data_IF_168610642409
#
_entry.id   IF_168610642409
#
_cell.length_a   1.000
_cell.length_b   1.000
_cell.length_c   1.000
_cell.angle_alpha   90.00
_cell.angle_beta   90.00
_cell.angle_gamma   90.00
#
_symmetry.space_group_name_H-M   'P 1'
#
loop_
_entity.id
_entity.type
_entity.pdbx_description
1 polymer ?
#
# COMPACT_ATOMS: atom_id res chain seq x y z
N UNK A 1 2.63 -12.62 44.79
CA UNK A 1 1.57 -11.93 44.15
C UNK A 1 2.07 -10.51 43.91
N UNK A 2 1.20 -10.20 42.94
CA UNK A 2 1.44 -8.62 42.23
C UNK A 2 2.10 -9.09 40.72
N UNK A 3 1.39 -9.42 39.76
CA UNK A 3 0.70 -8.80 38.76
C UNK A 3 1.47 -7.59 38.31
N UNK A 4 2.08 -7.34 36.11
CA UNK A 4 1.41 -7.11 35.82
C UNK A 4 0.02 -6.38 35.68
N UNK A 5 -0.24 -5.02 35.33
CA UNK A 5 -0.10 -4.64 33.79
C UNK A 5 0.01 -3.53 32.98
N UNK A 6 0.15 -2.94 31.48
CA UNK A 6 -0.43 -2.08 31.51
C UNK A 6 0.57 -1.32 30.42
N UNK A 7 0.16 -0.61 29.24
CA UNK A 7 -0.02 0.53 28.61
C UNK A 7 1.47 0.63 27.79
N UNK A 8 1.26 0.95 26.38
CA UNK A 8 1.13 2.02 25.28
C UNK A 8 2.68 2.33 24.84
N UNK A 9 2.60 1.56 23.86
CA UNK A 9 3.23 2.24 22.90
C UNK A 9 2.81 2.05 21.17
N UNK A 10 1.45 2.53 21.18
CA UNK A 10 0.92 2.80 19.92
C UNK A 10 1.43 4.20 19.59
N UNK A 11 2.50 3.87 18.08
CA UNK A 11 2.79 5.20 18.18
C UNK A 11 2.16 5.79 16.69
N UNK A 12 1.63 6.35 17.31
CA UNK A 12 1.21 7.70 16.59
C UNK A 12 1.72 8.19 14.97
N UNK A 13 1.12 7.06 14.10
CA UNK A 13 0.61 7.49 12.87
C UNK A 13 -0.10 8.91 12.45
N UNK A 14 1.17 9.86 12.85
CA UNK A 14 0.26 11.57 12.27
C UNK A 14 -0.41 11.36 10.94
N UNK A 15 -2.14 11.56 11.47
CA UNK A 15 -3.12 11.85 10.66
C UNK A 15 -2.92 13.21 9.76
N UNK A 16 -2.35 13.17 8.76
CA UNK A 16 -1.87 14.30 7.40
C UNK A 16 -3.45 14.35 7.06
N UNK A 17 -4.16 15.40 6.50
CA UNK A 17 -5.76 15.60 6.05
C UNK A 17 -5.55 14.84 4.44
N UNK A 18 -6.04 14.89 4.10
CA UNK A 18 -6.34 14.45 2.93
C UNK A 18 -6.28 16.03 1.86
N UNK A 19 -5.29 15.77 1.30
CA UNK A 19 -4.90 16.79 -0.07
C UNK A 19 -5.90 15.79 -0.96
N UNK A 20 -7.28 16.14 -1.66
CA UNK A 20 -7.91 16.00 -2.65
C UNK A 20 -7.33 16.75 -3.65
N UNK A 21 -7.02 15.43 -3.96
CA UNK A 21 -6.19 15.10 -5.39
C UNK A 21 -6.03 13.83 -5.95
N UNK A 22 -6.64 12.82 -5.01
CA UNK A 22 -6.96 11.72 -5.46
C UNK A 22 -8.32 11.61 -6.70
N UNK A 23 -7.49 10.68 -7.94
CA UNK A 23 -8.38 10.43 -8.93
C UNK A 23 -9.04 9.24 -8.72
N UNK A 24 -9.65 9.54 -7.33
CA UNK A 24 -10.88 8.43 -7.07
C UNK A 24 -10.03 7.48 -6.51
N UNK A 25 -10.71 6.34 -5.77
CA UNK A 25 -10.27 5.04 -5.61
C UNK A 25 -9.57 4.33 -6.83
N UNK A 26 -8.17 3.84 -6.93
CA UNK A 26 -7.42 3.12 -7.94
C UNK A 26 -7.78 1.62 -8.08
N UNK A 27 -7.90 1.24 -9.33
CA UNK A 27 -8.09 -0.19 -9.03
C UNK A 27 -7.61 -1.24 -7.94
N UNK A 28 -6.01 -0.99 -7.64
CA UNK A 28 -5.07 -1.16 -7.04
C UNK A 28 -5.89 -1.38 -6.12
N UNK A 29 -6.54 -0.42 -5.07
CA UNK A 29 -6.78 -0.70 -3.71
C UNK A 29 -8.07 -1.67 -3.34
N UNK A 30 -8.47 -1.55 -4.69
CA UNK A 30 -9.69 -2.70 -4.95
C UNK A 30 -9.23 -4.40 -4.94
N UNK A 31 -7.93 -4.13 -5.72
CA UNK A 31 -7.22 -5.29 -6.24
C UNK A 31 -6.26 -6.11 -4.75
N UNK A 32 -5.82 -5.17 -3.95
CA UNK A 32 -5.68 -5.26 -2.77
C UNK A 32 -6.31 -6.05 -1.51
N UNK A 33 -8.14 -5.11 -1.27
CA UNK A 33 -8.92 -5.52 -0.61
C UNK A 33 -9.32 -6.86 -0.69
N UNK A 34 -9.43 -7.35 -2.13
CA UNK A 34 -10.15 -8.50 -2.83
C UNK A 34 -9.02 -10.00 -2.27
N UNK A 35 -7.78 -9.68 -2.22
CA UNK A 35 -6.46 -10.46 -2.16
C UNK A 35 -6.26 -10.20 -0.56
N UNK A 36 -6.96 -9.74 0.37
CA UNK A 36 -6.77 -9.64 1.86
C UNK A 36 -5.57 -9.06 2.20
N UNK A 37 -4.81 -8.34 1.14
CA UNK A 37 -2.96 -7.90 1.24
C UNK A 37 -3.25 -6.80 1.89
N UNK A 38 -2.85 -6.40 3.39
CA UNK A 38 -2.49 -5.58 3.64
C UNK A 38 -1.12 -4.43 2.89
N UNK A 39 -1.21 -3.07 3.08
CA UNK A 39 0.10 -2.45 2.43
C UNK A 39 1.58 -2.80 3.56
N UNK A 40 1.69 -3.28 4.56
CA UNK A 40 2.54 -4.35 4.91
C UNK A 40 3.00 -5.28 4.24
N UNK A 41 2.31 -6.32 3.90
CA UNK A 41 2.77 -7.13 3.17
C UNK A 41 2.91 -7.05 2.23
N UNK A 42 2.93 -6.16 1.03
CA UNK A 42 3.27 -5.72 -0.24
C UNK A 42 4.21 -4.81 0.15
N UNK A 43 5.14 -4.34 1.33
CA UNK A 43 6.00 -4.32 1.54
C UNK A 43 7.35 -5.13 2.04
N UNK A 44 6.75 -6.39 2.84
CA UNK A 44 7.61 -7.28 3.07
C UNK A 44 8.20 -7.97 2.18
N UNK A 45 7.11 -8.40 1.13
CA UNK A 45 6.98 -9.21 0.16
C UNK A 45 8.28 -8.40 -1.24
N UNK A 46 8.18 -7.47 -1.39
CA UNK A 46 8.62 -6.44 -2.20
C UNK A 46 10.31 -6.40 -1.90
N UNK A 47 11.00 -7.09 -2.88
CA UNK A 47 12.19 -6.90 -2.81
C UNK A 47 13.02 -5.47 -3.24
N UNK A 48 12.26 -4.57 -3.55
CA UNK A 48 12.91 -3.69 -4.04
C UNK A 48 12.39 -2.28 -3.14
N UNK A 49 12.89 -1.26 -2.93
CA UNK A 49 12.76 -0.42 -2.00
C UNK A 49 11.05 0.17 -2.20
N UNK A 50 10.70 0.15 -1.39
CA UNK A 50 9.34 0.23 -1.62
C UNK A 50 8.67 0.79 0.26
N UNK A 51 8.20 1.44 0.22
CA UNK A 51 7.63 2.49 1.54
C UNK A 51 6.25 2.27 1.50
N UNK A 52 5.42 1.87 2.59
CA UNK A 52 4.03 2.08 2.75
C UNK A 52 3.33 3.56 2.51
N UNK A 53 4.58 4.45 2.15
CA UNK A 53 3.29 6.00 2.37
C UNK A 53 3.55 5.16 0.63
N UNK A 54 4.61 5.16 -0.17
CA UNK A 54 4.35 4.89 -1.62
C UNK A 54 2.88 3.68 -2.21
N UNK A 55 2.63 2.85 -1.57
CA UNK A 55 1.56 2.06 -1.44
C UNK A 55 0.50 3.17 -1.31
N UNK A 56 0.51 3.76 -0.07
CA UNK A 56 -1.10 4.49 0.06
C UNK A 56 -1.36 5.41 -0.48
N UNK A 57 0.05 6.19 -1.13
CA UNK A 57 -0.39 6.58 -2.56
C UNK A 57 -0.61 6.52 -4.05
N UNK A 58 -1.02 4.77 -4.12
CA UNK A 58 -1.13 4.17 -5.28
C UNK A 58 -2.76 4.44 -4.91
N UNK A 59 -3.22 3.03 -3.83
CA UNK A 59 -4.53 3.21 -3.80
C UNK A 59 -5.51 4.63 -3.42
N UNK A 60 -4.48 5.75 -3.32
CA UNK A 60 -5.15 7.06 -3.66
C UNK A 60 -5.69 7.22 -4.60
N UNK A 61 -4.61 7.44 -5.79
CA UNK A 61 -5.13 7.78 -7.00
C UNK A 61 -4.09 8.81 -7.00
N UNK A 62 -2.96 8.85 -6.21
CA UNK A 62 -2.09 10.05 -6.65
C UNK A 62 -1.22 9.88 -7.94
N UNK A 63 -0.83 10.60 -8.86
CA UNK A 63 0.11 10.02 -9.67
C UNK A 63 1.40 10.23 -9.73
N UNK A 64 2.10 8.55 -9.58
CA UNK A 64 3.30 8.06 -9.34
C UNK A 64 4.40 8.14 -10.65
N UNK A 65 5.35 8.20 -10.06
CA UNK A 65 6.65 7.61 -11.47
C UNK A 65 6.38 6.56 -11.74
N UNK A 66 7.10 6.11 -13.05
CA UNK A 66 6.90 4.93 -13.84
C UNK A 66 7.52 3.69 -12.27
N UNK A 67 9.07 4.18 -12.46
CA UNK A 67 9.77 3.58 -11.40
C UNK A 67 8.64 2.97 -10.12
N UNK A 68 8.14 3.80 -9.32
CA UNK A 68 6.92 3.64 -8.24
C UNK A 68 5.95 2.77 -8.94
N UNK A 69 5.36 2.54 -9.67
CA UNK A 69 4.43 2.31 -10.58
C UNK A 69 4.88 0.31 -10.68
N UNK A 70 5.98 0.61 -11.56
CA UNK A 70 6.85 -0.92 -11.59
C UNK A 70 6.85 -1.30 -9.49
N UNK A 71 7.75 -1.12 -9.55
CA UNK A 71 7.94 -1.69 -7.74
C UNK A 71 6.73 -1.83 -7.28
N UNK A 72 5.62 -1.53 -7.31
CA UNK A 72 4.02 -1.73 -6.65
C UNK A 72 3.23 -2.78 -7.56
N UNK A 73 3.57 -3.22 -8.66
CA UNK A 73 3.31 -4.20 -9.23
C UNK A 73 4.10 -5.22 -9.17
N UNK A 74 5.20 -5.48 -9.18
CA UNK A 74 6.06 -6.46 -8.95
C UNK A 74 5.70 -6.59 -7.27
N UNK A 75 6.09 -6.08 -6.14
CA UNK A 75 5.33 -6.40 -4.99
C UNK A 75 4.13 -7.14 -5.01
N UNK A 76 3.08 -6.73 -5.86
CA UNK A 76 1.97 -7.13 -5.91
C UNK A 76 1.22 -8.07 -7.09
N UNK A 77 2.18 -8.70 -7.71
CA UNK A 77 2.27 -9.68 -8.64
C UNK A 77 2.79 -11.01 -7.87
N UNK A 78 4.38 -10.48 -6.41
CA UNK A 78 4.81 -11.31 -6.16
C UNK A 78 3.70 -11.69 -4.58
N UNK A 79 3.02 -11.25 -4.11
CA UNK A 79 2.00 -11.42 -3.48
C UNK A 79 0.97 -12.05 -3.63
N UNK A 80 0.06 -11.68 -4.65
CA UNK A 80 -0.79 -12.25 -5.48
C UNK A 80 -0.40 -13.89 -6.25
N UNK A 81 1.04 -14.10 -6.03
CA UNK A 81 1.83 -15.04 -7.22
C UNK A 81 0.71 -15.04 -8.22
N UNK A 82 0.51 -13.97 -8.79
CA UNK A 82 0.01 -13.51 -10.33
C UNK A 82 0.68 -12.54 -11.13
N UNK A 83 0.27 -12.69 -12.60
CA UNK A 83 0.84 -11.31 -13.15
C UNK A 83 -0.22 -10.66 -13.73
N UNK A 84 -0.14 -9.24 -12.78
CA UNK A 84 -1.27 -8.15 -13.48
C UNK A 84 -0.37 -7.23 -13.91
N UNK A 85 -1.18 -6.70 -14.95
CA UNK A 85 -0.21 -4.96 -15.66
C UNK A 85 -0.78 -3.94 -15.43
N UNK A 86 -0.06 -3.04 -15.79
CA UNK A 86 0.03 -1.73 -15.08
C UNK A 86 -1.38 -0.96 -15.33
N UNK A 87 -1.90 -0.97 -16.02
CA UNK A 87 -3.56 -1.12 -16.85
C UNK A 87 -4.34 -1.08 -15.54
N UNK A 88 -4.10 -2.42 -15.02
CA UNK A 88 -4.95 -3.07 -14.10
C UNK A 88 -4.96 -2.36 -12.81
N UNK A 89 -3.79 -2.18 -12.75
CA UNK A 89 -3.41 -1.10 -11.25
C UNK A 89 -3.48 0.54 -11.41
N UNK A 90 -3.39 1.21 -12.22
CA UNK A 90 -3.00 2.25 -12.44
C UNK A 90 -4.49 2.77 -13.53
N UNK A 91 -5.29 3.82 -13.55
CA UNK A 91 -6.58 4.06 -15.12
C UNK A 91 -5.25 5.35 -15.62
N UNK A 92 -4.57 5.49 -15.41
CA UNK A 92 -3.71 6.47 -15.93
C UNK A 92 -2.43 6.72 -16.42
#
# INVERSE_FOLDING_TARGET
>A
MSAAPGAAMAEASRRSPAVERNLGEQPIARIMADNHLSRHDLVAVSSLHLTHKMVARACRGRRLTQNTKEKILQALNRATNRTHAMEELFTY
#
